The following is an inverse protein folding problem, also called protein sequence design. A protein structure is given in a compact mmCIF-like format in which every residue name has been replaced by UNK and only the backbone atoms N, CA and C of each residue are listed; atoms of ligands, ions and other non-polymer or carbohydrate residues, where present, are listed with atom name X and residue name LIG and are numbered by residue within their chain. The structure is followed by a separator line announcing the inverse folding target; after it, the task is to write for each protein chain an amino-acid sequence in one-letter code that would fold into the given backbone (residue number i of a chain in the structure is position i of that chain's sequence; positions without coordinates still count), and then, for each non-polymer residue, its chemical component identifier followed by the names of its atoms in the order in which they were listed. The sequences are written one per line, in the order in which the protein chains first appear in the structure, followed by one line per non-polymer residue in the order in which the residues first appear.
data_IF_757386864313
#
_entry.id   IF_757386864313
#
_cell.length_a   1.000
_cell.length_b   1.000
_cell.length_c   1.000
_cell.angle_alpha   90.00
_cell.angle_beta   90.00
_cell.angle_gamma   90.00
#
_symmetry.space_group_name_H-M   'P 1'
#
loop_
_entity.id
_entity.type
_entity.pdbx_description
1 polymer ?
#
# COMPACT_ATOMS: atom_id res chain seq x y z
N UNK A 1 -6.53 -14.43 5.99
CA UNK A 1 -5.82 -14.64 4.43
C UNK A 1 -4.21 -15.48 4.42
N UNK A 2 -3.43 -14.98 5.05
CA UNK A 2 -1.86 -15.32 5.21
C UNK A 2 -1.97 -16.85 5.90
N UNK A 3 -2.79 -16.78 7.27
CA UNK A 3 -3.06 -18.02 8.30
C UNK A 3 -3.62 -19.23 7.25
N UNK A 4 -4.48 -18.94 6.49
CA UNK A 4 -5.43 -19.85 6.14
C UNK A 4 -5.19 -20.46 4.63
N UNK A 5 -4.07 -19.69 4.55
CA UNK A 5 -3.42 -19.77 3.04
C UNK A 5 -4.17 -18.88 1.65
N UNK A 6 -5.21 -18.18 1.88
CA UNK A 6 -6.15 -18.12 1.12
C UNK A 6 -5.65 -16.86 0.43
N UNK A 7 -4.52 -16.76 -0.43
CA UNK A 7 -3.48 -15.84 -1.13
C UNK A 7 -3.05 -16.75 -2.54
N UNK A 8 -2.82 -15.69 -3.42
CA UNK A 8 -2.31 -16.27 -4.64
C UNK A 8 -0.63 -16.49 -4.78
N UNK A 9 -0.24 -17.48 -3.67
CA UNK A 9 0.93 -17.87 -4.11
C UNK A 9 1.64 -17.42 -4.90
N UNK A 10 1.82 -17.62 -6.09
CA UNK A 10 2.42 -17.76 -7.13
C UNK A 10 2.34 -16.51 -7.61
N UNK A 11 1.61 -15.53 -7.57
CA UNK A 11 1.84 -14.05 -7.63
C UNK A 11 2.59 -13.41 -7.24
N UNK A 12 2.31 -13.85 -5.66
CA UNK A 12 3.30 -13.62 -4.04
C UNK A 12 4.88 -14.01 -4.60
N UNK A 13 5.17 -15.10 -4.93
CA UNK A 13 6.38 -15.90 -5.45
C UNK A 13 6.80 -15.07 -6.71
N UNK A 14 6.52 -14.38 -7.73
CA UNK A 14 7.06 -14.33 -9.15
C UNK A 14 6.79 -12.60 -9.37
N UNK A 15 6.29 -12.11 -8.29
CA UNK A 15 5.99 -10.42 -8.20
C UNK A 15 6.68 -9.56 -7.58
N UNK A 16 6.85 -10.58 -6.00
CA UNK A 16 7.58 -9.68 -4.95
C UNK A 16 8.76 -10.10 -4.67
N UNK A 17 9.68 -9.48 -3.70
CA UNK A 17 10.97 -9.30 -3.22
C UNK A 17 10.76 -10.43 -1.89
N UNK A 18 10.04 -11.36 -2.02
CA UNK A 18 10.12 -11.89 -0.62
C UNK A 18 11.42 -12.83 -0.13
N UNK A 19 12.21 -13.03 -1.77
CA UNK A 19 13.70 -13.47 -1.25
C UNK A 19 14.41 -12.44 -0.42
N UNK A 20 14.66 -11.00 -0.89
CA UNK A 20 15.04 -9.96 -0.07
C UNK A 20 14.62 -9.96 1.15
N UNK A 21 13.40 -10.34 1.41
CA UNK A 21 12.79 -9.88 2.78
C UNK A 21 13.51 -10.94 3.61
N UNK A 22 13.47 -11.85 3.11
CA UNK A 22 14.19 -13.57 4.09
C UNK A 22 15.73 -13.19 4.36
N UNK A 23 16.41 -12.63 3.26
CA UNK A 23 17.73 -12.36 3.48
C UNK A 23 17.88 -10.82 4.04
N UNK A 24 17.52 -10.49 4.78
CA UNK A 24 17.71 -8.51 5.17
C UNK A 24 16.66 -8.98 6.67
N UNK A 25 15.47 -9.83 7.00
CA UNK A 25 14.86 -9.71 7.85
C UNK A 25 15.17 -10.40 8.42
N UNK A 26 15.31 -11.67 8.38
CA UNK A 26 15.51 -13.39 8.51
C UNK A 26 16.38 -14.14 8.28
N UNK A 27 17.98 -12.91 8.18
CA UNK A 27 19.25 -13.87 8.34
C UNK A 27 19.90 -15.31 8.44
N UNK A 28 19.81 -16.02 8.33
CA UNK A 28 20.11 -17.51 8.62
C UNK A 28 19.21 -18.93 8.34
N UNK A 29 17.66 -18.17 7.83
CA UNK A 29 16.85 -19.09 7.01
C UNK A 29 17.02 -19.57 5.97
N UNK A 30 16.73 -20.70 5.31
CA UNK A 30 16.47 -20.98 3.93
C UNK A 30 15.77 -20.16 2.98
N UNK A 31 16.58 -19.78 1.90
CA UNK A 31 16.24 -18.74 1.14
C UNK A 31 15.01 -19.33 0.16
N UNK A 32 13.95 -20.20 0.57
CA UNK A 32 12.84 -20.78 -0.30
C UNK A 32 11.61 -20.14 0.03
N UNK A 33 10.36 -20.07 -0.79
CA UNK A 33 8.86 -19.77 -0.27
C UNK A 33 8.06 -20.03 0.33
N UNK A 34 8.62 -21.32 0.82
CA UNK A 34 7.66 -22.27 1.61
C UNK A 34 8.53 -21.17 3.53
N UNK A 35 9.42 -21.58 3.18
CA UNK A 35 9.95 -20.60 4.78
C UNK A 35 9.66 -19.30 5.05
N UNK A 36 9.91 -18.50 3.34
CA UNK A 36 9.05 -16.81 3.66
C UNK A 36 7.27 -16.98 4.02
N UNK A 37 6.58 -18.16 3.80
CA UNK A 37 5.11 -18.01 4.26
C UNK A 37 5.35 -18.30 5.47
N UNK A 38 6.14 -19.33 6.06
CA UNK A 38 5.97 -19.08 7.55
C UNK A 38 6.45 -18.35 8.50
N UNK A 39 7.84 -17.38 7.89
CA UNK A 39 7.85 -15.95 8.46
C UNK A 39 7.00 -14.89 8.36
N UNK A 40 6.56 -15.09 7.26
CA UNK A 40 4.77 -14.06 6.72
C UNK A 40 3.81 -14.47 8.02
N UNK A 41 3.40 -15.58 8.02
CA UNK A 41 2.44 -16.02 9.25
C UNK A 41 2.97 -15.79 10.64
N UNK A 42 3.70 -15.74 11.05
CA UNK A 42 4.82 -15.59 12.37
C UNK A 42 4.50 -13.90 12.75
N UNK A 43 5.08 -13.40 11.51
CA UNK A 43 5.04 -11.72 11.48
C UNK A 43 3.71 -11.39 11.72
N UNK A 44 2.86 -11.65 11.13
CA UNK A 44 1.36 -11.34 11.40
C UNK A 44 0.41 -12.03 12.01
N UNK A 45 1.14 -13.05 12.99
CA UNK A 45 0.32 -13.69 13.94
C UNK A 45 -0.75 -12.72 14.88
N UNK A 46 -0.03 -11.85 15.22
CA UNK A 46 -0.60 -10.93 16.15
C UNK A 46 -1.93 -10.36 15.82
N UNK A 47 -1.94 -10.21 14.44
CA UNK A 47 -3.47 -9.38 14.13
C UNK A 47 -4.48 -10.02 13.25
N UNK A 48 -4.76 -10.81 14.75
CA UNK A 48 -6.42 -11.62 14.82
C UNK A 48 -6.99 -10.57 14.36
N UNK A 49 -8.43 -11.50 13.77
CA UNK A 49 -9.81 -10.89 13.61
C UNK A 49 -10.21 -10.49 14.93
N UNK A 50 -10.45 -11.24 16.21
CA UNK A 50 -10.46 -10.38 17.46
C UNK A 50 -10.12 -9.37 18.17
N UNK A 51 -8.21 -9.10 17.94
CA UNK A 51 -7.39 -7.45 18.38
C UNK A 51 -7.74 -6.73 17.59
N UNK A 52 -8.23 -6.80 16.16
CA UNK A 52 -9.20 -6.17 15.23
C UNK A 52 -10.77 -5.36 15.34
N UNK A 53 -11.28 -6.09 16.07
CA UNK A 53 -12.77 -6.30 16.13
C UNK A 53 -12.94 -5.21 17.60
N UNK A 54 -11.69 -5.11 18.76
CA UNK A 54 -11.68 -4.35 19.53
C UNK A 54 -10.68 -2.94 19.16
N UNK A 55 -10.02 -3.01 18.35
CA UNK A 55 -9.80 -1.79 18.11
C UNK A 55 -10.66 -0.63 16.53
N UNK A 56 -11.23 -1.40 15.64
CA UNK A 56 -11.99 -1.31 14.83
C UNK A 56 -13.52 -1.10 15.45
N UNK A 57 -14.12 -1.61 16.28
CA UNK A 57 -15.12 -2.19 16.53
C UNK A 57 -16.55 -2.84 15.29
N UNK A 58 -15.46 -3.56 14.52
CA UNK A 58 -15.92 -4.59 13.05
C UNK A 58 -16.33 -5.80 13.71
N UNK A 59 -16.94 -6.35 13.49
CA UNK A 59 -16.87 -7.83 14.11
C UNK A 59 -16.12 -8.79 13.89
N UNK A 60 -15.63 -9.52 14.63
CA UNK A 60 -14.44 -10.72 13.59
C UNK A 60 -14.95 -11.74 13.12
N UNK A 61 -16.04 -12.66 12.78
CA UNK A 61 -16.87 -13.12 12.10
C UNK A 61 -16.81 -11.79 10.42
N UNK A 62 -17.10 -10.73 10.26
CA UNK A 62 -17.74 -9.68 9.04
C UNK A 62 -15.89 -9.55 8.61
N UNK A 63 -15.14 -9.77 9.50
CA UNK A 63 -13.49 -9.50 8.68
C UNK A 63 -13.45 -10.80 8.20
N UNK A 64 -13.60 -11.87 8.51
CA UNK A 64 -12.99 -13.13 8.11
C UNK A 64 -14.07 -13.51 6.81
N UNK A 65 -15.73 -13.11 7.15
CA UNK A 65 -15.86 -13.02 5.86
C UNK A 65 -15.74 -12.62 4.65
N UNK A 66 -15.57 -10.92 4.75
CA UNK A 66 -14.74 -10.56 4.25
C UNK A 66 -13.63 -10.71 3.32
N UNK A 67 -12.48 -11.53 4.57
CA UNK A 67 -11.00 -12.11 3.75
C UNK A 67 -11.23 -12.98 2.91
N UNK A 68 -12.70 -14.10 3.15
CA UNK A 68 -12.71 -14.96 2.12
C UNK A 68 -13.63 -14.80 0.86
N UNK A 69 -14.21 -13.32 0.61
CA UNK A 69 -15.04 -13.06 -0.06
C UNK A 69 -13.71 -12.26 -0.73
N UNK A 70 -12.62 -11.53 -0.54
CA UNK A 70 -11.71 -11.10 -1.31
C UNK A 70 -10.63 -12.49 -2.13
N UNK A 71 -10.73 -13.47 -0.94
CA UNK A 71 -10.04 -14.99 -1.51
C UNK A 71 -11.01 -15.42 -2.96
N UNK A 72 -11.97 -15.70 -2.73
CA UNK A 72 -13.35 -15.93 -4.25
C UNK A 72 -13.05 -15.11 -5.08
N UNK A 73 -13.09 -14.01 -4.94
CA UNK A 73 -12.93 -12.81 -5.83
C UNK A 73 -11.79 -12.63 -6.66
N UNK A 74 -10.61 -12.76 -5.94
CA UNK A 74 -9.22 -13.41 -7.13
C UNK A 74 -9.66 -13.40 -8.54
N UNK A 75 -8.71 -13.40 -8.77
CA UNK A 75 -7.56 -11.84 -8.81
C UNK A 75 -8.83 -10.53 -9.47
N UNK A 76 -10.15 -10.52 -9.50
CA UNK A 76 -11.38 -9.66 -9.79
C UNK A 76 -10.78 -9.04 -8.49
N UNK A 77 -9.90 -8.35 -7.89
CA UNK A 77 -10.24 -7.48 -6.20
C UNK A 77 -9.57 -6.18 -6.55
N UNK A 78 -10.28 -5.01 -6.39
CA UNK A 78 -9.93 -3.68 -6.40
C UNK A 78 -9.87 -2.87 -4.97
N UNK A 79 -9.09 -2.49 -4.61
CA UNK A 79 -8.90 -1.63 -3.38
C UNK A 79 -8.32 0.11 -3.37
N UNK A 80 -8.85 1.11 -2.69
CA UNK A 80 -8.90 2.39 -3.00
C UNK A 80 -8.57 2.78 -2.01
N UNK A 81 -7.86 3.58 -1.80
CA UNK A 81 -7.45 4.44 -0.23
C UNK A 81 -7.86 5.88 -0.28
N UNK A 82 -8.76 6.62 1.04
CA UNK A 82 -9.16 7.84 0.48
C UNK A 82 -7.91 8.62 1.14
N UNK A 83 -7.81 9.47 0.83
CA UNK A 83 -6.64 11.03 0.56
C UNK A 83 -6.71 10.88 2.01
N UNK A 84 -7.55 11.09 2.74
CA UNK A 84 -7.74 11.69 4.36
C UNK A 84 -7.51 10.48 5.04
N UNK A 85 -7.29 9.22 4.94
CA UNK A 85 -7.32 8.38 5.87
C UNK A 85 -5.65 8.55 5.30
N UNK A 86 -4.93 8.72 4.70
CA UNK A 86 -3.63 8.46 4.45
C UNK A 86 -2.74 9.69 5.16
N UNK A 87 -3.78 10.95 4.78
CA UNK A 87 -2.79 12.56 5.01
C UNK A 87 -3.26 13.24 6.49
N UNK A 88 -4.33 12.53 7.18
CA UNK A 88 -4.83 13.00 8.29
C UNK A 88 -4.59 12.56 9.62
N UNK A 89 -3.74 11.69 9.75
CA UNK A 89 -3.10 11.05 11.29
C UNK A 89 -2.07 10.76 11.39
N UNK A 90 -1.26 11.00 11.86
CA UNK A 90 0.56 10.25 12.01
C UNK A 90 0.17 8.65 11.84
N UNK A 91 1.10 8.00 10.83
CA UNK A 91 1.46 7.33 10.62
C UNK A 91 0.66 6.72 9.42
N UNK A 92 -0.84 7.37 8.52
CA UNK A 92 -1.51 7.44 7.76
C UNK A 92 -1.35 6.68 6.57
N UNK A 93 -0.09 7.09 6.12
CA UNK A 93 0.51 6.49 4.99
C UNK A 93 0.69 4.83 5.13
N UNK A 94 0.81 4.48 6.08
CA UNK A 94 0.46 2.65 6.54
C UNK A 94 -1.05 2.40 5.85
N UNK A 95 -1.86 3.14 5.97
CA UNK A 95 -3.12 2.21 5.56
C UNK A 95 -3.17 1.87 3.95
N UNK A 96 -2.59 2.82 3.01
CA UNK A 96 -2.53 2.44 1.74
C UNK A 96 -1.86 1.42 1.27
N UNK A 97 -0.57 1.42 2.13
CA UNK A 97 0.34 -0.38 1.91
C UNK A 97 -0.68 -1.17 2.93
N UNK A 98 -1.43 -1.18 3.56
CA UNK A 98 -2.09 -2.16 4.26
C UNK A 98 -3.38 -2.62 2.90
N UNK A 99 -3.50 -1.41 2.85
CA UNK A 99 -5.21 -1.92 1.51
C UNK A 99 -4.44 -2.70 0.17
N UNK A 100 -3.34 -1.75 -0.36
CA UNK A 100 -2.37 -2.21 -1.48
C UNK A 100 -2.03 -3.63 -1.32
N UNK A 101 -1.30 -4.07 0.23
CA UNK A 101 -1.39 -5.73 0.00
C UNK A 101 -1.88 -6.57 -0.02
N UNK A 102 -3.32 -5.97 0.46
CA UNK A 102 -4.74 -7.20 -0.23
C UNK A 102 -4.46 -7.78 -1.72
N UNK A 103 -4.15 -6.37 -3.01
CA UNK A 103 -4.20 -6.65 -3.87
C UNK A 103 -3.10 -7.57 -4.06
N UNK A 104 -1.74 -7.19 -3.48
CA UNK A 104 -0.69 -8.53 -3.59
C UNK A 104 -1.07 -9.81 -3.39
N UNK A 105 -1.70 -10.28 -1.54
CA UNK A 105 -1.80 -11.53 -2.08
C UNK A 105 -2.78 -12.17 -2.54
N UNK A 106 -4.01 -11.19 -3.44
CA UNK A 106 -5.01 -11.54 -4.60
C UNK A 106 -4.18 -12.23 -5.68
N UNK A 107 -3.18 -11.48 -5.79
CA UNK A 107 -2.98 -11.44 -7.12
C UNK A 107 -3.98 -10.44 -8.39
N UNK A 108 -4.37 -9.22 -7.69
CA UNK A 108 -5.24 -8.35 -8.41
C UNK A 108 -4.58 -7.41 -8.96
N UNK A 109 -3.03 -6.99 -9.15
CA UNK A 109 -2.32 -6.13 -9.45
C UNK A 109 -2.14 -6.16 -11.43
N UNK A 110 -3.14 -5.30 -12.15
CA UNK A 110 -3.14 -5.28 -13.30
C UNK A 110 -3.84 -6.25 -14.18
N UNK A 111 -5.03 -6.88 -13.79
CA UNK A 111 -6.22 -7.90 -13.79
C UNK A 111 -7.36 -7.90 -14.70
N UNK A 112 -7.80 -8.25 -15.09
CA UNK A 112 -9.36 -7.66 -15.38
C UNK A 112 -10.04 -7.61 -13.92
N UNK A 113 -11.02 -6.65 -13.42
CA UNK A 113 -11.61 -6.34 -12.72
C UNK A 113 -10.45 -6.33 -10.99
N UNK A 114 -9.60 -6.41 -11.46
CA UNK A 114 -8.08 -6.12 -10.64
C UNK A 114 -8.01 -4.55 -10.23
N UNK A 115 -7.12 -4.21 -9.46
CA UNK A 115 -6.34 -2.72 -9.56
C UNK A 115 -5.47 -2.17 -10.73
N UNK A 116 -5.82 -1.32 -11.10
CA UNK A 116 -4.78 -0.78 -12.55
C UNK A 116 -4.45 0.52 -11.79
N UNK A 117 -2.57 0.07 -12.18
CA UNK A 117 -1.69 1.33 -11.46
C UNK A 117 -1.85 2.69 -12.49
N UNK A 118 -2.80 3.62 -11.91
CA UNK A 118 -2.62 4.93 -12.61
C UNK A 118 -1.61 5.13 -13.61
N UNK A 119 -0.67 5.34 -13.42
CA UNK A 119 0.66 5.53 -14.78
C UNK A 119 0.32 4.85 -16.06
N UNK A 120 -0.32 3.37 -15.74
CA UNK A 120 -0.24 2.95 -17.00
C UNK A 120 -1.10 3.41 -18.36
N UNK A 121 -2.13 3.72 -17.88
CA UNK A 121 -2.90 4.87 -18.60
C UNK A 121 -3.19 6.00 -18.46
N UNK A 122 -2.21 6.25 -18.22
CA UNK A 122 -2.32 8.02 -17.81
C UNK A 122 -1.61 8.92 -18.85
N UNK A 123 -2.49 9.20 -20.05
CA UNK A 123 -2.11 10.34 -20.68
C UNK A 123 -2.06 11.29 -20.40
N UNK A 124 -0.72 12.23 -20.48
CA UNK A 124 -0.40 13.61 -20.03
C UNK A 124 -0.38 14.68 -21.80
N UNK A 125 -1.59 15.23 -22.07
CA UNK A 125 -1.73 15.89 -23.20
C UNK A 125 -0.04 16.49 -22.92
N UNK A 126 0.58 16.95 -24.44
CA UNK A 126 1.94 17.60 -24.40
C UNK A 126 0.83 19.41 -24.55
N UNK A 127 1.06 19.98 -23.70
CA UNK A 127 0.92 21.42 -24.19
C UNK A 127 1.30 22.23 -25.49
N UNK A 128 0.96 22.91 -25.98
CA UNK A 128 1.07 23.15 -27.71
C UNK A 128 2.57 24.10 -27.52
N UNK A 129 3.21 24.56 -26.57
CA UNK A 129 4.13 25.46 -26.11
C UNK A 129 4.27 24.87 -24.46
N UNK A 130 5.72 24.81 -24.59
CA UNK A 130 6.23 24.24 -22.75
C UNK A 130 6.81 25.78 -22.69
N UNK A 131 6.74 26.46 -21.47
CA UNK A 131 7.30 27.64 -21.03
C UNK A 131 8.74 27.35 -20.51
N UNK A 132 9.54 27.83 -21.07
CA UNK A 132 11.03 27.86 -20.50
C UNK A 132 11.53 27.33 -19.16
N UNK A 133 12.12 26.63 -18.53
CA UNK A 133 12.04 26.32 -17.22
C UNK A 133 12.78 27.76 -16.50
N UNK A 134 12.19 28.23 -15.30
CA UNK A 134 12.38 28.89 -13.96
C UNK A 134 13.50 28.83 -14.22
N UNK A 135 14.50 30.38 -14.18
CA UNK A 135 15.86 30.62 -14.31
C UNK A 135 15.84 31.52 -13.06
N UNK A 136 15.21 32.11 -12.27
CA UNK A 136 15.18 32.55 -11.10
C UNK A 136 14.66 31.79 -9.93
N UNK A 137 14.45 32.42 -8.81
CA UNK A 137 14.36 32.05 -7.63
C UNK A 137 13.00 32.85 -7.41
N UNK A 138 11.64 32.27 -7.44
CA UNK A 138 10.45 32.26 -7.23
C UNK A 138 10.05 32.07 -5.31
N UNK A 139 10.04 33.22 -4.31
CA UNK A 139 9.88 33.35 -3.20
C UNK A 139 8.19 33.37 -3.13
N UNK A 140 7.44 33.29 -4.48
CA UNK A 140 5.83 32.98 -3.91
C UNK A 140 5.95 31.13 -3.80
N UNK A 141 6.76 30.23 -4.57
CA UNK A 141 6.80 29.19 -4.86
C UNK A 141 8.05 28.33 -3.74
N UNK A 142 8.61 28.96 -3.64
CA UNK A 142 9.87 28.50 -2.81
C UNK A 142 10.39 29.46 -1.69
N UNK A 143 9.45 29.75 -1.09
CA UNK A 143 9.61 30.96 0.40
C UNK A 143 11.27 30.54 0.77
N UNK A 144 12.01 31.42 1.42
CA UNK A 144 13.34 31.34 2.15
C UNK A 144 13.62 30.74 3.08
N UNK A 145 12.54 30.38 3.84
CA UNK A 145 12.43 29.96 5.36
C UNK A 145 11.85 28.86 4.86
N UNK A 146 11.83 28.12 3.91
CA UNK A 146 11.53 26.61 3.84
C UNK A 146 11.83 25.88 2.17
N UNK A 147 13.76 26.19 1.93
CA UNK A 147 13.55 26.08 0.90
C UNK A 147 13.68 24.76 0.12
N UNK A 148 13.45 23.52 1.02
CA UNK A 148 13.46 22.38 0.27
C UNK A 148 11.94 21.82 0.71
N UNK A 149 11.08 22.61 0.82
CA UNK A 149 9.28 22.14 0.47
C UNK A 149 9.45 22.19 -1.13
N UNK A 150 8.94 20.58 -1.66
CA UNK A 150 8.70 20.46 -2.74
C UNK A 150 6.93 20.49 -3.17
N UNK A 151 5.93 20.75 -2.13
CA UNK A 151 4.91 21.05 -2.07
C UNK A 151 4.60 21.87 -0.62
N UNK A 152 3.64 22.62 -1.50
CA UNK A 152 2.65 24.05 -0.46
C UNK A 152 3.26 23.33 1.17
N UNK A 153 3.96 23.58 1.88
CA UNK A 153 3.73 23.30 3.42
C UNK A 153 2.39 23.61 3.73
N UNK A 154 1.30 22.79 4.10
CA UNK A 154 0.00 22.59 4.14
C UNK A 154 0.22 23.03 5.41
N UNK A 155 0.21 24.51 5.69
CA UNK A 155 -0.26 25.12 7.10
C UNK A 155 -1.20 25.63 6.80
N UNK A 156 -1.89 24.08 6.82
CA UNK A 156 -3.90 24.58 7.72
C UNK A 156 -4.10 24.20 8.55
N UNK A 157 -3.37 24.72 9.76
CA UNK A 157 -3.46 25.84 10.85
C UNK A 157 -2.06 26.06 11.91
N UNK A 158 -1.97 27.09 12.25
CA UNK A 158 -1.35 27.72 13.49
C UNK A 158 -2.00 27.09 14.38
N UNK A 159 -1.02 26.22 15.06
CA UNK A 159 -0.94 26.35 16.52
C UNK A 159 -0.54 27.06 16.77
N UNK A 160 -1.52 28.41 17.42
CA UNK A 160 -1.34 29.49 18.81
C UNK A 160 -2.45 29.28 19.13
#
# INVERSE_FOLDING_TARGET
MIQEEWFDREFVRRWTNWDEYLRVVHPGCPVTFDEFVQRLKEEYARYTPEAAEQLSGIPARTIVELAQELARAAPAVSTHNWRAAAAAHLGGWTVPRALFFLNVLTGSVGTPGGTQPNIWDKHVPRPFAEPPRQKVWNELTWPKEYPLAHHEMSFLLPHF
#
